data_IF_004502235879
#
_entry.id   IF_004502235879
#
_cell.length_a   1.000
_cell.length_b   1.000
_cell.length_c   1.000
_cell.angle_alpha   90.00
_cell.angle_beta   90.00
_cell.angle_gamma   90.00
#
_symmetry.space_group_name_H-M   'P 1'
#
loop_
_entity.id
_entity.type
_entity.pdbx_description
1 polymer ?
#
# COMPACT_ATOMS: atom_id res chain seq x y z
N UNK A 1 29.33 10.48 -1.11
CA UNK A 1 28.01 9.87 -0.64
C UNK A 1 27.05 9.78 -2.25
N UNK A 2 27.07 10.60 -3.11
CA UNK A 2 26.31 10.65 -4.34
C UNK A 2 26.63 9.45 -5.05
N UNK A 3 27.45 9.27 -5.42
CA UNK A 3 28.15 8.36 -6.65
C UNK A 3 27.60 6.86 -6.05
N UNK A 4 27.34 6.78 -4.48
CA UNK A 4 27.29 5.50 -4.08
C UNK A 4 25.79 5.56 -4.18
N UNK A 5 24.71 6.56 -3.79
CA UNK A 5 23.43 6.40 -3.76
C UNK A 5 22.97 6.34 -5.19
N UNK A 6 23.31 6.72 -6.18
CA UNK A 6 22.95 6.84 -7.62
C UNK A 6 23.52 5.08 -7.79
N UNK A 7 24.25 4.68 -7.93
CA UNK A 7 24.43 3.17 -7.68
C UNK A 7 23.82 2.58 -7.22
N UNK A 8 22.71 2.82 -5.90
CA UNK A 8 21.69 1.80 -5.48
C UNK A 8 20.35 2.01 -5.97
N UNK A 9 20.84 3.16 -6.62
CA UNK A 9 19.06 3.65 -7.56
C UNK A 9 19.38 2.75 -8.67
N UNK A 10 19.99 3.03 -9.08
CA UNK A 10 20.29 2.38 -10.64
C UNK A 10 20.16 0.71 -10.63
N UNK A 11 20.41 0.44 -9.57
CA UNK A 11 20.46 -1.52 -9.28
C UNK A 11 19.00 -1.64 -8.75
N UNK A 12 18.21 -0.95 -7.99
CA UNK A 12 17.12 -0.98 -7.57
C UNK A 12 16.28 -0.88 -9.07
N UNK A 13 16.81 0.08 -9.86
CA UNK A 13 15.96 0.71 -10.94
C UNK A 13 15.86 -0.61 -12.27
N UNK A 14 16.93 -1.55 -12.02
CA UNK A 14 17.40 -2.77 -12.84
C UNK A 14 16.62 -3.86 -12.52
N UNK A 15 16.37 -3.95 -11.15
CA UNK A 15 15.65 -4.95 -10.35
C UNK A 15 14.11 -4.97 -10.97
N UNK A 16 13.61 -3.44 -10.48
CA UNK A 16 12.50 -3.39 -10.96
C UNK A 16 12.14 -4.05 -12.38
N UNK A 17 12.81 -3.10 -13.34
CA UNK A 17 12.89 -3.32 -14.49
C UNK A 17 12.71 -5.04 -14.92
N UNK A 18 13.60 -6.00 -14.32
CA UNK A 18 13.72 -7.68 -14.18
C UNK A 18 12.69 -7.95 -13.60
N UNK A 19 12.32 -7.49 -12.69
CA UNK A 19 10.98 -7.96 -11.73
C UNK A 19 10.16 -7.77 -12.56
N UNK A 20 9.41 -6.55 -13.24
CA UNK A 20 8.01 -6.63 -14.13
C UNK A 20 8.35 -7.51 -15.16
N UNK A 21 9.51 -7.21 -15.89
CA UNK A 21 9.65 -8.34 -17.11
C UNK A 21 9.17 -9.81 -16.61
N UNK A 22 9.64 -10.01 -15.20
CA UNK A 22 9.61 -11.63 -14.82
C UNK A 22 7.58 -11.89 -14.43
N UNK A 23 7.16 -10.73 -13.39
CA UNK A 23 5.78 -11.01 -13.65
C UNK A 23 4.87 -10.74 -14.81
N UNK A 24 5.06 -10.38 -15.88
CA UNK A 24 4.72 -10.66 -17.33
C UNK A 24 4.63 -11.71 -17.75
N UNK A 25 5.63 -12.47 -17.52
CA UNK A 25 6.13 -13.78 -18.50
C UNK A 25 5.80 -14.67 -17.81
N UNK A 26 5.52 -14.70 -16.23
CA UNK A 26 5.33 -15.75 -15.13
C UNK A 26 3.64 -16.52 -15.08
N UNK A 27 2.99 -16.58 -14.94
CA UNK A 27 1.71 -17.42 -14.14
C UNK A 27 1.45 -18.51 -14.68
N UNK A 28 -0.05 -19.29 -14.66
CA UNK A 28 -0.02 -20.33 -14.85
C UNK A 28 -0.14 -20.80 -16.28
N UNK A 29 0.20 -19.42 -17.41
CA UNK A 29 0.49 -19.47 -18.39
C UNK A 29 1.80 -19.22 -18.64
N UNK A 30 2.71 -20.19 -19.10
CA UNK A 30 3.99 -19.51 -19.57
C UNK A 30 3.96 -18.72 -20.54
N UNK A 31 4.05 -17.75 -20.83
CA UNK A 31 4.61 -16.97 -22.16
C UNK A 31 5.98 -16.57 -22.86
N UNK A 32 6.25 -16.77 -23.67
CA UNK A 32 8.13 -16.75 -23.85
C UNK A 32 8.02 -14.52 -23.70
N UNK A 33 9.48 -14.49 -23.27
CA UNK A 33 9.68 -12.92 -23.15
C UNK A 33 9.39 -12.42 -24.56
N UNK A 34 9.84 -12.80 -25.97
CA UNK A 34 9.99 -12.34 -27.18
C UNK A 34 8.05 -12.11 -27.15
N UNK A 35 7.43 -12.69 -27.17
CA UNK A 35 5.87 -12.62 -27.50
C UNK A 35 5.08 -11.86 -26.74
N UNK A 36 5.53 -11.29 -25.35
CA UNK A 36 5.04 -10.36 -24.49
C UNK A 36 5.74 -8.89 -25.30
N UNK A 37 7.23 -8.85 -25.80
CA UNK A 37 7.39 -7.69 -26.45
C UNK A 37 6.41 -7.57 -27.41
N UNK A 38 6.54 -8.63 -28.55
CA UNK A 38 5.60 -8.45 -29.72
C UNK A 38 4.21 -8.25 -28.98
N UNK A 39 3.70 -8.63 -28.40
CA UNK A 39 2.44 -7.65 -27.42
C UNK A 39 2.55 -6.30 -27.27
N UNK A 40 3.28 -5.85 -26.26
CA UNK A 40 3.25 -4.96 -25.50
C UNK A 40 3.28 -3.92 -26.94
N UNK A 41 4.37 -4.16 -28.03
CA UNK A 41 5.08 -3.25 -29.34
C UNK A 41 3.80 -3.26 -30.05
N UNK A 42 2.66 -4.13 -29.91
CA UNK A 42 1.07 -3.67 -30.93
C UNK A 42 1.51 -5.30 -32.21
N UNK A 43 2.62 -5.79 -31.98
CA UNK A 43 3.11 -6.89 -33.49
C UNK A 43 2.91 -7.93 -33.79
N UNK A 44 1.86 -8.58 -32.37
CA UNK A 44 1.77 -9.93 -32.09
C UNK A 44 0.84 -10.46 -32.84
N UNK A 45 1.11 -11.53 -33.42
CA UNK A 45 0.13 -12.42 -34.75
C UNK A 45 -0.36 -13.83 -34.21
N UNK A 46 0.01 -13.79 -32.79
CA UNK A 46 0.11 -15.39 -32.48
C UNK A 46 -1.56 -15.42 -31.84
N UNK A 47 -1.74 -16.27 -30.35
CA UNK A 47 -3.33 -16.41 -30.01
C UNK A 47 -3.65 -14.96 -29.34
N UNK A 48 -5.05 -14.87 -29.29
CA UNK A 48 -5.75 -13.59 -28.19
C UNK A 48 -5.63 -13.92 -27.26
N UNK A 49 -6.10 -15.37 -26.28
CA UNK A 49 -5.75 -15.01 -24.98
C UNK A 49 -4.25 -14.97 -24.53
N UNK A 50 -3.06 -14.96 -25.12
CA UNK A 50 -1.94 -14.44 -24.21
C UNK A 50 -2.25 -12.62 -24.81
N UNK A 51 -2.49 -11.90 -25.67
CA UNK A 51 -2.96 -10.60 -25.63
C UNK A 51 -3.67 -10.42 -24.71
N UNK A 52 -5.06 -10.69 -24.85
CA UNK A 52 -5.57 -10.83 -23.57
C UNK A 52 -4.98 -10.89 -22.12
N UNK A 53 -4.44 -11.66 -21.90
CA UNK A 53 -3.49 -12.14 -20.77
C UNK A 53 -2.80 -10.85 -20.20
N UNK A 54 -1.91 -10.51 -20.86
CA UNK A 54 -0.78 -9.72 -20.74
C UNK A 54 -1.77 -8.42 -20.75
N UNK A 55 -2.23 -8.19 -21.72
CA UNK A 55 -2.73 -6.57 -21.89
C UNK A 55 -3.62 -5.89 -20.32
N UNK A 56 -4.49 -7.12 -20.40
CA UNK A 56 -6.10 -6.82 -19.43
C UNK A 56 -5.66 -7.73 -18.01
N UNK A 57 -4.64 -8.69 -17.63
CA UNK A 57 -4.51 -8.99 -16.45
C UNK A 57 -2.93 -9.02 -15.99
N UNK A 58 -2.28 -9.44 -16.56
CA UNK A 58 -0.79 -9.30 -15.96
C UNK A 58 -0.06 -7.92 -15.69
N UNK A 59 -0.05 -7.05 -16.69
CA UNK A 59 0.16 -5.43 -16.85
C UNK A 59 -0.67 -4.73 -15.81
N UNK A 60 -1.62 -4.72 -15.83
CA UNK A 60 -2.74 -3.95 -15.07
C UNK A 60 -1.52 -4.34 -13.37
N UNK A 61 -1.63 -5.33 -13.28
CA UNK A 61 -1.47 -5.87 -12.05
C UNK A 61 -0.13 -5.78 -11.54
N UNK A 62 0.84 -5.80 -12.47
CA UNK A 62 2.39 -5.89 -12.06
C UNK A 62 2.58 -3.85 -11.91
N UNK A 63 1.93 -3.08 -12.94
CA UNK A 63 1.89 -1.76 -12.63
C UNK A 63 0.83 -1.44 -10.99
N UNK A 64 -0.05 -1.78 -11.26
CA UNK A 64 -0.76 -2.09 -9.64
C UNK A 64 0.48 -2.66 -8.52
N UNK A 65 1.04 -3.43 -8.69
CA UNK A 65 1.86 -3.69 -7.65
C UNK A 65 3.11 -2.61 -7.74
N UNK A 66 3.63 -2.10 -8.70
CA UNK A 66 4.50 -0.95 -8.79
C UNK A 66 4.13 0.25 -7.84
N UNK A 67 3.24 0.60 -8.36
CA UNK A 67 2.25 2.18 -7.82
C UNK A 67 2.04 1.73 -6.13
N UNK A 68 1.63 0.60 -5.92
CA UNK A 68 0.80 0.35 -4.49
C UNK A 68 2.03 0.43 -3.57
N UNK A 69 3.03 -0.69 -3.93
CA UNK A 69 4.22 -0.87 -3.41
C UNK A 69 4.89 0.45 -3.12
N UNK A 70 5.49 1.19 -3.76
CA UNK A 70 5.72 2.78 -3.94
C UNK A 70 4.88 3.70 -2.79
N UNK A 71 3.52 3.57 -2.72
CA UNK A 71 2.86 4.42 -2.11
C UNK A 71 2.64 4.16 -0.58
N UNK A 72 2.52 2.63 -0.10
CA UNK A 72 2.32 1.76 1.30
C UNK A 72 3.86 2.40 1.81
N UNK A 73 5.18 2.42 1.09
CA UNK A 73 6.49 2.36 1.79
C UNK A 73 6.75 3.87 1.95
N UNK A 74 6.09 4.67 1.56
CA UNK A 74 5.95 6.25 1.89
C UNK A 74 5.55 6.17 2.53
N UNK A 75 4.39 5.88 2.94
CA UNK A 75 3.14 5.78 4.22
C UNK A 75 3.95 5.58 5.36
N UNK A 76 4.55 4.55 5.27
CA UNK A 76 5.40 3.90 6.39
C UNK A 76 6.75 5.02 6.52
N UNK A 77 7.06 5.58 5.75
CA UNK A 77 8.48 6.08 6.10
C UNK A 77 7.92 7.49 6.52
N UNK A 78 7.18 7.91 6.06
CA UNK A 78 6.54 9.02 6.95
C UNK A 78 6.08 9.09 8.23
N UNK A 79 5.48 8.02 8.42
CA UNK A 79 4.37 7.80 9.81
C UNK A 79 5.97 7.46 10.98
N UNK A 80 6.95 6.79 10.52
CA UNK A 80 7.60 6.57 11.36
C UNK A 80 8.82 7.69 11.63
N UNK A 81 8.98 8.91 10.65
CA UNK A 81 9.26 10.15 11.03
C UNK A 81 8.42 11.17 11.66
N UNK A 82 7.12 10.92 11.43
CA UNK A 82 6.38 11.90 12.26
C UNK A 82 6.60 11.13 13.57
N UNK A 83 5.89 9.93 14.08
CA UNK A 83 5.92 9.66 15.11
C UNK A 83 7.20 9.13 15.89
N UNK A 84 8.49 9.50 14.95
CA UNK A 84 9.57 8.74 16.08
C UNK A 84 9.51 7.48 16.16
N UNK A 85 9.06 6.74 15.49
CA UNK A 85 8.79 5.29 16.06
C UNK A 85 8.96 4.25 15.13
N UNK A 86 10.09 3.59 14.96
CA UNK A 86 10.27 2.41 13.63
C UNK A 86 9.13 1.76 13.77
N UNK A 87 8.20 1.44 14.69
CA UNK A 87 7.26 0.32 14.31
C UNK A 87 5.36 0.91 13.91
N UNK A 88 5.59 2.25 13.31
CA UNK A 88 4.43 3.18 12.71
C UNK A 88 4.10 2.57 11.38
N UNK A 89 3.35 2.43 10.89
CA UNK A 89 2.57 2.04 10.18
C UNK A 89 1.09 2.18 9.61
N UNK A 90 1.10 2.29 8.27
CA UNK A 90 -0.24 2.73 8.00
C UNK A 90 -1.39 1.93 8.81
N UNK A 91 -0.75 0.46 9.20
CA UNK A 91 -2.15 -0.44 9.41
C UNK A 91 -2.33 -0.30 10.85
N UNK A 92 -1.14 0.39 11.66
CA UNK A 92 -1.39 0.91 12.99
C UNK A 92 -2.19 1.67 13.16
N UNK A 93 -2.53 2.56 12.51
CA UNK A 93 -3.57 3.86 12.45
C UNK A 93 -5.15 3.57 12.47
N UNK A 94 -5.31 2.19 11.83
CA UNK A 94 -6.43 1.88 11.84
C UNK A 94 -7.39 2.35 10.46
N UNK A 95 -6.27 2.77 9.78
CA UNK A 95 -6.96 3.21 8.16
C UNK A 95 -7.13 1.84 7.54
N UNK A 96 -6.41 0.62 7.55
CA UNK A 96 -7.01 -0.23 6.44
C UNK A 96 -8.44 -1.13 7.11
N UNK A 97 -8.37 -0.86 8.59
CA UNK A 97 -9.13 -1.66 9.38
C UNK A 97 -10.93 -0.88 9.11
N UNK A 98 -10.46 0.46 9.18
CA UNK A 98 -11.95 1.37 8.96
C UNK A 98 -12.55 1.16 7.03
N UNK A 99 -11.54 0.92 6.13
CA UNK A 99 -11.56 0.47 5.04
C UNK A 99 -12.27 -0.84 5.35
N UNK A 100 -11.57 -1.62 5.59
CA UNK A 100 -12.33 -3.20 5.83
C UNK A 100 -13.56 -3.36 6.56
N UNK A 101 -14.12 -2.39 7.21
CA UNK A 101 -15.04 -2.09 8.07
C UNK A 101 -15.94 -1.27 7.03
N UNK A 102 -16.12 -0.48 5.85
CA UNK A 102 -16.60 -0.42 4.84
C UNK A 102 -16.91 -1.09 4.42
N UNK A 103 -16.31 -1.98 4.03
CA UNK A 103 -16.20 -3.19 2.68
C UNK A 103 -17.04 -4.38 3.22
N UNK A 104 -17.16 -4.69 4.61
CA UNK A 104 -17.79 -5.39 5.71
C UNK A 104 -19.54 -5.39 5.42
N UNK A 105 -19.49 -4.51 6.07
CA UNK A 105 -21.30 -3.54 5.51
C UNK A 105 -21.95 -3.52 4.25
N UNK A 106 -20.91 -3.19 3.35
CA UNK A 106 -21.41 -4.04 1.52
C UNK A 106 -21.32 -5.33 1.50
N UNK A 107 -20.58 -6.06 1.83
CA UNK A 107 -20.14 -7.85 1.77
C UNK A 107 -21.29 -8.26 2.37
N UNK A 108 -21.26 -8.15 3.95
CA UNK A 108 -21.58 -8.70 4.64
C UNK A 108 -23.33 -8.47 5.06
N UNK A 109 -23.76 -7.25 5.18
CA UNK A 109 -25.06 -6.73 5.34
C UNK A 109 -26.11 -6.46 3.91
N UNK A 110 -25.39 -5.72 3.19
CA UNK A 110 -25.73 -5.46 1.62
C UNK A 110 -25.40 -6.33 0.67
N UNK A 111 -25.05 -7.59 0.45
CA UNK A 111 -24.70 -8.23 -0.14
C UNK A 111 -24.07 -8.22 -1.95
N UNK A 112 -23.06 -7.12 -1.36
CA UNK A 112 -22.13 -6.64 -2.43
C UNK A 112 -22.69 -5.67 -3.35
N UNK A 113 -23.89 -5.06 -3.06
CA UNK A 113 -25.07 -3.68 -3.65
C UNK A 113 -25.34 -2.75 -3.04
N UNK A 114 -25.57 -1.34 -3.69
CA UNK A 114 -26.13 -0.37 -2.74
C UNK A 114 -27.27 0.21 -3.28
N UNK A 115 -28.11 -0.09 -3.29
CA UNK A 115 -29.29 0.54 -3.94
C UNK A 115 -30.44 1.85 -3.25
N UNK A 116 -30.43 3.37 -3.46
CA UNK A 116 -31.37 4.19 -3.15
C UNK A 116 -32.12 4.32 -4.22
N UNK A 117 -32.76 5.19 -3.41
CA UNK A 117 -34.23 5.75 -4.76
C UNK A 117 -33.63 6.60 -5.97
N UNK A 118 -32.61 6.56 -5.97
CA UNK A 118 -31.71 7.75 -6.98
C UNK A 118 -30.73 6.76 -7.61
N UNK A 119 -30.02 5.70 -7.16
CA UNK A 119 -29.27 5.35 -8.03
C UNK A 119 -28.36 3.85 -7.25
N UNK A 120 -28.25 2.93 -8.16
CA UNK A 120 -27.58 1.71 -7.88
C UNK A 120 -26.48 1.52 -8.11
N UNK A 121 -25.29 1.25 -6.89
CA UNK A 121 -24.07 0.95 -6.95
C UNK A 121 -23.86 -0.82 -6.79
N UNK A 122 -23.16 -1.20 -7.55
CA UNK A 122 -22.75 -2.80 -7.10
C UNK A 122 -21.83 -3.18 -7.62
N UNK A 123 -21.47 -4.44 -7.52
CA UNK A 123 -19.92 -4.84 -7.66
C UNK A 123 -18.72 -4.59 -6.71
N UNK A 124 -17.70 -3.70 -8.30
CA UNK A 124 -16.28 -3.33 -7.32
C UNK A 124 -16.49 -2.05 -6.95
N UNK A 125 -17.45 -1.38 -8.04
CA UNK A 125 -17.86 0.47 -7.29
C UNK A 125 -18.23 0.48 -6.27
N UNK A 126 -19.05 -0.53 -5.86
CA UNK A 126 -19.64 -0.52 -4.26
C UNK A 126 -18.84 -1.13 -3.18
N UNK A 127 -17.56 -1.72 -3.52
CA UNK A 127 -16.87 -2.05 -2.87
C UNK A 127 -15.33 -1.57 -2.71
N UNK A 128 -15.27 -0.63 -3.64
CA UNK A 128 -13.72 0.76 -3.74
C UNK A 128 -14.59 1.47 -2.89
N UNK A 129 -15.85 2.17 -2.64
CA UNK A 129 -15.99 3.37 -2.52
C UNK A 129 -16.64 3.41 -1.40
N UNK A 130 -16.92 1.92 -0.77
CA UNK A 130 -17.38 1.83 0.85
C UNK A 130 -15.59 1.63 1.17
N UNK A 131 -15.33 1.00 1.04
CA UNK A 131 -13.60 1.02 1.22
C UNK A 131 -12.93 2.46 1.63
N UNK A 132 -12.84 3.13 0.14
CA UNK A 132 -12.27 4.19 0.54
C UNK A 132 -13.16 5.52 1.45
N UNK A 133 -14.56 5.49 1.53
CA UNK A 133 -14.95 6.12 2.63
C UNK A 133 -14.86 5.50 4.27
N UNK A 134 -14.85 4.02 4.44
CA UNK A 134 -14.58 3.64 5.48
C UNK A 134 -12.91 4.05 5.87
N UNK A 135 -11.81 4.31 5.15
CA UNK A 135 -10.58 4.56 5.11
C UNK A 135 -10.51 6.39 5.23
N UNK A 136 -11.04 6.86 4.52
CA UNK A 136 -11.06 8.45 4.74
C UNK A 136 -11.92 8.81 6.02
N UNK A 137 -12.72 7.82 7.02
CA UNK A 137 -13.25 8.61 7.99
C UNK A 137 -12.50 8.13 9.37
N UNK A 138 -11.79 7.18 9.12
CA UNK A 138 -10.95 6.78 10.13
C UNK A 138 -9.96 7.84 10.03
N UNK A 139 -9.39 8.16 8.85
CA UNK A 139 -8.45 9.10 8.88
C UNK A 139 -9.54 10.79 9.11
N UNK A 140 -10.19 10.94 8.97
CA UNK A 140 -10.84 11.99 9.85
C UNK A 140 -10.53 12.11 11.23
N UNK A 141 -11.09 10.89 11.41
CA UNK A 141 -10.75 10.87 12.79
C UNK A 141 -9.52 10.85 13.22
N UNK A 142 -8.62 10.13 12.72
CA UNK A 142 -7.23 10.38 13.46
C UNK A 142 -6.85 12.02 13.51
N UNK A 143 -6.99 12.40 12.18
CA UNK A 143 -7.14 14.26 11.70
C UNK A 143 -7.54 14.85 13.20
N UNK A 144 -8.82 14.30 13.66
CA UNK A 144 -9.27 15.51 14.69
C UNK A 144 -9.01 15.26 15.64
N UNK A 145 -8.63 14.08 16.30
CA UNK A 145 -8.15 13.50 17.24
C UNK A 145 -6.51 14.00 17.61
N UNK A 146 -5.68 13.94 16.66
CA UNK A 146 -4.25 15.07 16.54
C UNK A 146 -4.08 16.45 16.60
N UNK A 147 -5.21 16.68 16.76
CA UNK A 147 -5.54 18.10 17.39
C UNK A 147 -5.92 18.15 18.88
N UNK A 148 -6.55 17.07 19.64
CA UNK A 148 -6.93 17.38 20.90
C UNK A 148 -5.35 16.64 21.64
N UNK A 149 -4.90 15.75 20.82
CA UNK A 149 -3.67 15.10 21.33
C UNK A 149 -2.21 15.31 20.87
N UNK A 150 -1.75 15.97 22.30
CA UNK A 150 -0.27 16.24 21.41
C UNK A 150 0.49 15.49 21.90
N UNK A 151 0.44 14.38 22.39
CA UNK A 151 1.61 13.27 22.08
C UNK A 151 1.24 12.06 21.47
N UNK A 152 2.70 12.02 20.69
CA UNK A 152 2.08 11.13 19.05
C UNK A 152 2.54 9.92 19.96
N UNK A 153 2.42 9.35 21.05
CA UNK A 153 2.28 7.98 21.43
C UNK A 153 0.60 7.76 21.71
N UNK A 154 0.39 8.62 22.60
CA UNK A 154 -1.26 8.23 22.31
C UNK A 154 -1.92 8.16 21.50
N UNK A 155 -1.65 8.95 20.32
CA UNK A 155 -2.06 9.20 18.63
C UNK A 155 -2.17 7.79 18.38
N UNK A 156 -1.03 7.10 18.87
CA UNK A 156 -0.67 5.39 17.57
C UNK A 156 -1.74 4.47 18.53
N UNK A 157 -1.74 4.61 19.96
CA UNK A 157 -2.78 3.91 20.94
C UNK A 157 -4.47 4.08 20.47
N UNK A 158 -4.54 5.42 20.21
CA UNK A 158 -5.96 5.64 19.59
C UNK A 158 -6.09 5.22 18.35
N UNK A 159 -5.34 5.03 17.10
CA UNK A 159 -5.12 4.19 16.02
C UNK A 159 -5.14 2.64 15.93
N UNK A 160 -4.74 2.04 16.88
CA UNK A 160 -4.81 1.21 17.27
C UNK A 160 -6.76 0.12 18.08
N UNK A 161 -6.72 1.05 18.60
CA UNK A 161 -8.09 0.77 19.56
C UNK A 161 -9.07 0.96 18.33
N UNK A 162 -8.78 2.19 17.16
CA UNK A 162 -10.08 2.62 16.60
C UNK A 162 -9.76 0.73 15.67
N UNK A 163 -8.91 0.61 15.27
CA UNK A 163 -8.32 -0.78 14.48
C UNK A 163 -9.15 -2.21 15.48
N UNK A 164 -8.99 -2.51 16.96
CA UNK A 164 -9.38 -2.99 17.30
C UNK A 164 -11.37 -2.63 17.20
N UNK A 165 -12.18 -1.41 17.47
CA UNK A 165 -13.25 -1.41 17.18
C UNK A 165 -13.94 -1.55 15.99
N UNK A 166 -13.20 -1.60 15.48
CA UNK A 166 -13.50 -1.74 13.57
C UNK A 166 -13.77 -3.44 13.23
N UNK A 167 -12.22 -4.20 14.06
CA UNK A 167 -12.22 -5.55 13.99
C UNK A 167 -13.36 -5.93 15.05
N UNK A 168 -13.90 -5.26 15.70
CA UNK A 168 -15.36 -6.14 16.65
C UNK A 168 -16.15 -6.05 15.86
N UNK A 169 -16.49 -4.93 15.10
CA UNK A 169 -17.59 -4.45 14.03
C UNK A 169 -17.80 -5.62 13.15
N UNK A 170 -16.82 -6.02 12.40
CA UNK A 170 -16.51 -6.68 11.63
C UNK A 170 -17.21 -8.28 12.14
N UNK A 171 -16.40 -8.48 13.37
CA UNK A 171 -16.62 -9.98 13.65
C UNK A 171 -17.94 -10.08 13.87
N UNK A 172 -18.70 -9.41 14.61
CA UNK A 172 -20.19 -9.36 14.76
C UNK A 172 -20.86 -9.29 13.54
N UNK A 173 -20.33 -8.04 12.60
CA UNK A 173 -21.23 -8.31 10.76
C UNK A 173 -21.06 -10.12 10.24
N UNK A 174 -19.51 -10.38 10.46
CA UNK A 174 -19.69 -11.90 10.19
C UNK A 174 -20.72 -13.21 10.43
N UNK A 175 -21.01 -12.68 12.29
CA UNK A 175 -21.87 -14.00 12.98
C UNK A 175 -23.12 -13.68 12.29
N UNK A 176 -23.94 -12.71 11.54
CA UNK A 176 -24.86 -12.53 10.85
C UNK A 176 -25.40 -12.75 9.07
N UNK A 177 -23.92 -12.79 8.60
CA UNK A 177 -23.58 -12.88 7.11
C UNK A 177 -23.56 -14.20 6.34
N UNK A 178 -24.29 -14.21 5.93
CA UNK A 178 -24.45 -15.67 4.44
C UNK A 178 -22.85 -15.75 4.76
N UNK A 179 -22.69 -17.50 4.09
CA UNK A 179 -21.20 -17.96 4.15
C UNK A 179 -20.98 -17.48 2.55
N UNK A 180 -21.78 -16.96 1.41
CA UNK A 180 -21.32 -16.13 0.62
C UNK A 180 -20.35 -14.76 0.51
N UNK A 181 -21.13 -14.17 1.13
CA UNK A 181 -20.47 -13.07 1.91
C UNK A 181 -19.46 -13.07 2.60
N UNK A 182 -18.91 -14.42 3.23
CA UNK A 182 -17.93 -14.01 4.62
C UNK A 182 -16.96 -14.48 3.28
N UNK A 183 -17.07 -15.34 2.84
CA UNK A 183 -16.20 -16.06 2.27
C UNK A 183 -15.64 -14.88 0.76
N UNK A 184 -16.19 -13.87 0.56
CA UNK A 184 -16.21 -13.07 -0.19
C UNK A 184 -15.24 -11.73 0.36
N UNK A 185 -15.73 -11.50 1.14
CA UNK A 185 -15.04 -10.52 2.65
C UNK A 185 -13.70 -11.03 2.70
N UNK A 186 -13.86 -12.13 2.94
CA UNK A 186 -12.34 -12.69 3.21
C UNK A 186 -11.22 -12.79 2.07
N UNK A 187 -11.78 -13.51 0.94
CA UNK A 187 -11.06 -12.95 -0.44
C UNK A 187 -9.99 -11.79 -0.25
N UNK A 188 -11.31 -10.32 -0.56
CA UNK A 188 -11.33 -8.94 -0.23
C UNK A 188 -9.72 -8.78 0.76
N UNK A 189 -10.08 -9.30 1.71
CA UNK A 189 -8.85 -9.46 3.01
C UNK A 189 -7.31 -9.63 2.93
N UNK A 190 -7.55 -10.75 1.71
CA UNK A 190 -6.52 -11.62 1.91
C UNK A 190 -5.52 -10.12 0.97
N UNK A 191 -5.89 -9.17 -0.22
CA UNK A 191 -5.04 -8.26 -0.67
C UNK A 191 -4.65 -8.79 -1.77
N UNK A 192 -4.92 -8.37 -3.24
CA UNK A 192 -4.42 -8.51 -4.43
C UNK A 192 -4.34 -7.44 -5.07
N UNK A 193 -2.98 -7.71 -6.30
CA UNK A 193 -2.88 -6.24 -7.17
C UNK A 193 -3.25 -6.81 -8.47
N UNK A 194 -4.07 -7.69 -8.44
CA UNK A 194 -4.64 -8.25 -9.70
C UNK A 194 -6.70 -7.55 -9.98
N UNK A 195 -6.87 -6.92 -8.16
CA UNK A 195 -8.00 -6.58 -8.69
C UNK A 195 -8.44 -5.36 -9.49
N UNK A 196 -7.09 -4.44 -9.78
CA UNK A 196 -7.37 -3.37 -10.99
C UNK A 196 -7.39 -3.49 -12.32
N UNK A 197 -8.63 -3.55 -13.05
CA UNK A 197 -8.32 -3.69 -14.23
C UNK A 197 -7.79 -2.44 -15.06
N UNK A 198 -7.80 -2.64 -16.26
CA UNK A 198 -6.76 -2.06 -17.26
C UNK A 198 -7.16 -0.36 -17.49
N UNK A 199 -8.83 -0.67 -17.03
CA UNK A 199 -9.63 0.74 -17.44
C UNK A 199 -9.47 1.60 -16.21
N UNK A 200 -8.96 1.11 -15.06
CA UNK A 200 -9.09 1.71 -13.58
C UNK A 200 -7.50 2.36 -13.08
N UNK A 201 -6.25 1.53 -13.78
CA UNK A 201 -4.56 1.99 -14.45
C UNK A 201 -4.74 3.17 -14.01
N UNK A 202 -5.48 4.08 -14.89
CA UNK A 202 -4.88 5.33 -15.20
C UNK A 202 -5.60 6.62 -13.86
N UNK A 203 -6.67 6.14 -13.24
CA UNK A 203 -7.42 6.63 -12.29
C UNK A 203 -6.40 6.30 -10.87
N UNK A 204 -6.26 5.30 -10.88
CA UNK A 204 -5.35 4.44 -9.60
C UNK A 204 -3.60 5.19 -9.73
N UNK A 205 -3.32 5.12 -10.59
CA UNK A 205 -1.78 5.31 -11.14
C UNK A 205 -1.68 7.41 -10.72
N UNK A 206 -2.64 8.13 -11.59
CA UNK A 206 -2.64 9.45 -10.94
C UNK A 206 -3.42 10.09 -9.28
N UNK A 207 -3.74 9.30 -9.03
CA UNK A 207 -4.14 9.43 -7.44
C UNK A 207 -2.86 9.05 -6.84
N UNK A 208 -2.08 7.70 -7.18
CA UNK A 208 -0.73 7.45 -5.93
C UNK A 208 0.39 8.29 -6.78
N UNK A 209 0.85 8.85 -7.92
CA UNK A 209 1.46 10.16 -8.45
C UNK A 209 1.05 11.02 -7.33
N UNK A 210 0.21 11.63 -7.62
CA UNK A 210 -0.15 12.64 -6.84
C UNK A 210 -0.20 12.76 -5.42
N UNK A 211 -0.30 11.38 -4.20
CA UNK A 211 0.16 11.67 -3.12
C UNK A 211 1.80 11.32 -3.09
N UNK A 212 2.72 10.53 -3.53
CA UNK A 212 4.04 10.19 -3.93
C UNK A 212 4.37 11.57 -3.70
N UNK A 213 4.33 12.22 -5.04
CA UNK A 213 4.55 13.70 -5.44
C UNK A 213 4.39 14.51 -3.73
N UNK A 214 3.20 14.84 -3.35
CA UNK A 214 2.95 15.65 -2.11
C UNK A 214 4.02 15.07 -1.27
N UNK A 215 4.05 13.64 -0.82
CA UNK A 215 5.11 13.07 -0.05
C UNK A 215 6.72 14.06 -0.49
N UNK A 216 7.24 14.04 -1.63
CA UNK A 216 8.45 14.80 -2.00
C UNK A 216 8.78 15.96 -2.18
N UNK A 217 7.37 16.33 -1.79
CA UNK A 217 7.69 17.94 -1.53
C UNK A 217 7.57 18.27 0.11
N UNK A 218 8.01 17.47 0.50
CA UNK A 218 7.68 17.31 2.36
C UNK A 218 9.35 16.75 2.82
N UNK A 219 10.20 16.40 2.31
CA UNK A 219 11.25 16.18 2.13
C UNK A 219 12.11 17.11 3.13
N UNK A 220 12.15 18.40 3.08
CA UNK A 220 12.69 19.20 3.80
C UNK A 220 12.10 18.97 5.08
N UNK A 221 10.40 19.32 5.46
CA UNK A 221 10.09 19.00 6.43
C UNK A 221 10.39 17.57 7.60
N UNK A 222 10.20 16.48 7.04
CA UNK A 222 10.52 15.64 6.91
C UNK A 222 12.09 15.22 7.77
N UNK A 223 13.33 15.90 6.96
CA UNK A 223 14.28 16.24 7.92
C UNK A 223 14.23 16.82 8.69
N UNK A 224 13.80 18.09 9.32
CA UNK A 224 13.79 18.98 10.70
C UNK A 224 12.90 17.80 11.26
N UNK A 225 11.55 17.11 11.58
CA UNK A 225 11.19 16.51 12.35
C UNK A 225 12.45 15.46 13.13
N UNK A 226 13.34 14.98 12.02
CA UNK A 226 13.65 13.93 12.76
C UNK A 226 15.24 14.45 13.80
N UNK A 227 15.48 16.04 14.13
CA UNK A 227 15.84 17.09 14.78
C UNK A 227 15.02 16.69 16.23
N UNK A 228 13.57 16.31 15.88
CA UNK A 228 12.95 16.87 17.54
C UNK A 228 11.91 17.67 17.43
N UNK A 229 10.34 17.87 17.91
CA UNK A 229 9.69 18.83 17.67
C UNK A 229 10.24 20.13 18.67
N UNK A 230 11.12 19.72 19.63
CA UNK A 230 11.64 21.30 20.24
C UNK A 230 12.46 21.91 19.11
N UNK A 231 13.56 21.34 18.80
CA UNK A 231 13.98 22.03 17.55
C UNK A 231 13.56 22.60 16.36
N UNK A 232 12.79 21.75 15.65
CA UNK A 232 11.44 22.27 14.92
C UNK A 232 11.06 23.35 14.87
N UNK A 233 10.12 23.34 16.10
CA UNK A 233 9.90 24.42 16.54
C UNK A 233 10.87 26.03 16.88
N UNK A 234 11.78 25.64 17.12
CA UNK A 234 13.11 26.60 17.74
C UNK A 234 13.10 27.43 15.99
N UNK A 235 13.10 26.66 15.06
CA UNK A 235 13.08 27.10 13.68
C UNK A 235 11.88 27.47 13.17
N UNK A 236 10.58 28.12 13.78
CA UNK A 236 9.73 28.40 13.56
C UNK A 236 8.71 27.50 12.56
N UNK A 237 9.02 25.80 12.39
CA UNK A 237 8.37 25.06 12.01
C UNK A 237 7.07 24.58 12.96
N UNK A 238 5.99 24.43 13.05
CA UNK A 238 4.47 24.39 13.65
C UNK A 238 5.06 22.62 13.10
N UNK A 239 5.15 22.15 14.24
CA UNK A 239 5.50 20.20 14.40
C UNK A 239 3.66 19.36 14.22
N UNK A 240 3.03 20.18 14.68
CA UNK A 240 1.71 19.98 14.72
C UNK A 240 0.96 20.16 13.31
N UNK A 241 0.95 21.41 12.62
CA UNK A 241 0.57 21.37 11.35
C UNK A 241 1.03 20.66 10.20
N UNK A 242 2.37 20.17 10.22
CA UNK A 242 3.16 19.15 9.41
C UNK A 242 3.22 18.03 9.56
N UNK A 243 2.79 17.75 11.11
CA UNK A 243 1.84 16.29 11.36
C UNK A 243 0.63 16.02 10.64
N UNK A 244 -0.29 16.87 10.62
CA UNK A 244 -1.34 17.13 10.07
C UNK A 244 -1.30 16.67 8.69
N UNK A 245 -0.41 16.95 7.80
CA UNK A 245 -0.58 17.13 6.44
C UNK A 245 0.53 15.80 6.18
N UNK A 246 1.36 15.62 7.05
CA UNK A 246 1.62 14.27 6.76
C UNK A 246 0.30 12.69 7.10
N UNK A 247 -0.19 13.07 7.97
CA UNK A 247 -1.32 12.46 8.37
C UNK A 247 -2.66 12.28 7.61
N UNK A 248 -2.93 13.50 6.60
CA UNK A 248 -3.70 13.56 5.23
C UNK A 248 -3.30 12.67 4.29
N UNK A 249 -1.83 12.71 3.74
CA UNK A 249 -1.28 12.52 2.84
C UNK A 249 -1.15 10.64 2.90
N UNK A 250 -0.40 10.35 4.08
CA UNK A 250 -0.58 8.81 5.09
C UNK A 250 -2.17 8.18 4.48
N UNK A 251 -2.94 8.64 5.01
CA UNK A 251 -4.22 8.51 4.72
C UNK A 251 -5.05 8.72 3.75
N UNK A 252 -4.76 9.76 2.43
CA UNK A 252 -5.41 9.34 1.85
C UNK A 252 -4.45 8.26 0.76
N UNK A 253 -3.33 7.93 0.33
CA UNK A 253 -2.48 7.26 0.08
C UNK A 253 -3.20 5.77 0.25
N UNK A 254 -3.14 5.66 1.80
CA UNK A 254 -3.58 4.31 2.10
C UNK A 254 -5.13 3.68 1.95
N UNK A 255 -5.92 4.99 2.26
CA UNK A 255 -7.52 4.99 1.26
C UNK A 255 -7.07 4.23 -0.14
N UNK A 256 -6.19 5.06 -0.94
CA UNK A 256 -6.33 4.47 -2.35
C UNK A 256 -5.91 3.06 -2.71
N UNK A 257 -4.98 2.81 -1.79
CA UNK A 257 -4.76 1.60 -1.85
C UNK A 257 -5.21 0.45 -1.39
N UNK A 258 -5.90 1.06 -0.26
CA UNK A 258 -6.70 -0.52 0.37
C UNK A 258 -8.02 -0.12 -0.34
N UNK A 259 -8.50 0.66 -0.78
CA UNK A 259 -9.81 0.89 -1.58
C UNK A 259 -9.66 -0.31 -2.66
N UNK A 260 -8.44 -0.22 -3.66
CA UNK A 260 -8.25 -0.78 -4.85
C UNK A 260 -7.82 -2.34 -4.47
N UNK A 261 -6.90 -2.22 -3.91
CA UNK A 261 -5.71 -3.97 -3.73
C UNK A 261 -6.29 -4.60 -2.43
N UNK A 262 -6.96 -4.09 -1.58
CA UNK A 262 -7.50 -4.49 -0.34
C UNK A 262 -6.55 -4.34 0.93
N UNK A 263 -6.68 -4.59 1.81
CA UNK A 263 -5.43 -4.47 2.79
C UNK A 263 -4.56 -5.25 2.72
N UNK A 264 -3.24 -4.47 2.55
CA UNK A 264 -2.04 -5.10 2.46
C UNK A 264 -0.90 -4.74 3.70
N UNK A 265 -0.24 -5.76 4.21
CA UNK A 265 0.13 -5.96 5.41
C UNK A 265 1.90 -5.34 5.00
N UNK A 266 2.60 -4.86 6.23
CA UNK A 266 3.79 -5.24 6.06
C UNK A 266 4.45 -4.37 5.20
N UNK A 267 4.47 -4.03 4.04
CA UNK A 267 5.05 -3.28 2.73
C UNK A 267 5.35 -1.84 3.69
N UNK A 268 4.60 -1.22 4.29
CA UNK A 268 4.81 0.16 4.78
C UNK A 268 5.42 0.19 6.07
N UNK A 269 5.50 -1.28 6.58
CA UNK A 269 6.09 -1.14 7.89
C UNK A 269 7.38 -1.64 7.70
N UNK A 270 7.90 -2.26 6.64
CA UNK A 270 9.21 -3.04 6.60
C UNK A 270 10.55 -2.24 5.47
N UNK A 271 9.42 -1.66 4.50
CA UNK A 271 10.16 -1.33 3.44
C UNK A 271 11.13 0.17 3.55
N UNK A 272 10.77 0.76 5.07
CA UNK A 272 11.38 1.98 5.15
C UNK A 272 12.80 1.21 6.08
N UNK A 273 12.89 0.71 6.66
CA UNK A 273 13.72 -0.42 7.31
C UNK A 273 14.53 -1.09 6.50
N UNK A 274 14.05 -1.97 5.43
CA UNK A 274 15.11 -2.32 4.36
C UNK A 274 15.65 -1.22 3.08
N UNK A 275 15.04 -0.03 3.05
CA UNK A 275 15.74 1.17 2.37
C UNK A 275 16.73 1.77 3.14
N UNK A 276 16.48 1.99 4.54
CA UNK A 276 17.54 2.64 5.74
C UNK A 276 18.81 1.85 5.94
N UNK A 277 18.93 -0.10 5.48
CA UNK A 277 19.74 -0.78 5.39
C UNK A 277 20.32 -0.70 3.96
N UNK A 278 19.76 -0.81 3.21
CA UNK A 278 20.60 -0.41 1.54
C UNK A 278 21.19 0.90 1.74
N UNK A 279 20.82 2.05 1.77
CA UNK A 279 21.04 3.12 1.55
C UNK A 279 21.92 3.84 2.75
N UNK A 280 22.04 3.15 3.79
CA UNK A 280 22.80 3.93 4.86
C UNK A 280 22.83 5.14 5.37
N UNK A 281 21.33 5.62 5.22
CA UNK A 281 21.22 7.15 5.52
C UNK A 281 19.72 7.47 5.93
N UNK A 282 19.31 8.24 7.03
CA UNK A 282 17.89 8.78 7.41
C UNK A 282 17.89 10.28 6.79
N UNK A 283 18.39 11.05 6.03
CA UNK A 283 18.44 12.26 5.39
C UNK A 283 17.45 11.97 4.04
N UNK A 284 15.92 12.11 3.99
CA UNK A 284 14.59 11.85 3.02
C UNK A 284 15.28 12.02 1.82
N UNK A 285 16.08 12.75 1.52
CA UNK A 285 16.46 13.19 0.37
C UNK A 285 16.97 12.10 -0.47
N UNK A 286 17.83 11.25 0.02
CA UNK A 286 18.18 10.26 -0.55
C UNK A 286 17.22 9.11 -0.22
N UNK A 287 16.55 9.12 1.57
CA UNK A 287 16.11 7.75 1.73
C UNK A 287 14.43 7.67 1.20
N UNK A 288 14.31 8.29 0.96
CA UNK A 288 12.53 8.88 0.27
C UNK A 288 12.44 8.59 -1.26
N UNK A 289 13.35 8.93 -2.15
CA UNK A 289 13.29 8.46 -3.26
C UNK A 289 13.95 6.66 -3.19
N UNK A 290 14.91 6.48 -2.35
CA UNK A 290 15.10 4.95 -2.08
C UNK A 290 14.26 3.92 -1.37
N UNK A 291 13.08 4.59 -0.45
CA UNK A 291 12.13 3.92 -0.08
C UNK A 291 10.88 3.57 -1.40
N UNK A 292 10.88 4.64 -2.24
CA UNK A 292 10.07 4.68 -3.39
C UNK A 292 10.42 3.28 -4.27
N UNK A 293 11.57 3.04 -4.43
CA UNK A 293 12.12 2.27 -5.69
C UNK A 293 11.77 1.23 -4.72
N UNK A 294 12.52 0.58 -3.82
CA UNK A 294 12.26 -0.43 -2.40
C UNK A 294 11.01 -1.05 -2.49
N UNK A 295 10.05 -0.07 -2.75
CA UNK A 295 9.02 -0.30 -2.19
C UNK A 295 8.76 -0.88 -3.45
N UNK A 296 8.58 -0.36 -4.78
CA UNK A 296 8.14 -0.70 -5.80
C UNK A 296 8.28 -2.32 -6.26
N UNK A 297 9.99 -2.64 -6.34
CA UNK A 297 10.59 -3.25 -5.97
C UNK A 297 10.35 -5.06 -5.16
N UNK A 298 10.18 -4.58 -4.19
CA UNK A 298 9.74 -5.73 -3.22
C UNK A 298 8.35 -6.14 -3.60
N UNK A 299 7.36 -4.63 -3.74
CA UNK A 299 5.70 -5.53 -4.18
C UNK A 299 5.53 -6.10 -5.56
N UNK A 300 6.55 -6.26 -6.42
CA UNK A 300 6.67 -6.76 -7.63
C UNK A 300 7.46 -7.95 -7.47
N UNK A 301 8.41 -8.45 -6.39
CA UNK A 301 8.95 -9.72 -5.73
C UNK A 301 7.89 -10.28 -5.18
N UNK A 302 7.14 -9.93 -4.14
CA UNK A 302 5.62 -10.65 -3.50
C UNK A 302 4.77 -11.09 -4.51
N UNK A 303 4.17 -10.43 -5.62
CA UNK A 303 3.74 -10.61 -6.46
C UNK A 303 3.96 -11.69 -7.31
N UNK A 304 5.34 -11.29 -7.69
CA UNK A 304 5.75 -12.90 -8.83
C UNK A 304 6.08 -14.37 -7.69
N UNK A 305 6.28 -13.61 -6.20
CA UNK A 305 6.25 -14.87 -5.48
C UNK A 305 4.48 -15.90 -5.42
N UNK A 306 3.39 -14.71 -5.49
CA UNK A 306 2.38 -14.90 -5.29
C UNK A 306 2.11 -15.83 -6.57
N UNK A 307 2.69 -16.28 -7.68
CA UNK A 307 1.75 -16.53 -9.03
C UNK A 307 3.12 -17.87 -8.93
N UNK A 308 4.29 -18.07 -8.30
CA UNK A 308 5.19 -19.64 -8.55
C UNK A 308 4.47 -20.51 -8.44
N UNK A 309 3.35 -21.01 -7.80
CA UNK A 309 2.59 -22.41 -7.90
C UNK A 309 2.39 -22.63 -8.49
N UNK A 310 2.23 -21.60 -9.81
CA UNK A 310 1.37 -22.02 -11.26
C UNK A 310 0.09 -22.54 -11.66
N UNK A 311 -0.05 -24.00 -11.97
CA UNK A 311 -1.23 -24.43 -11.78
C UNK A 311 -2.21 -24.78 -10.90
N UNK A 312 -1.32 -24.95 -9.36
CA UNK A 312 -2.09 -25.61 -8.35
C UNK A 312 -2.74 -23.78 -7.34
N UNK A 313 -2.11 -22.74 -7.74
CA UNK A 313 -3.45 -21.68 -7.68
C UNK A 313 -2.50 -20.24 -7.01
N UNK A 314 -2.74 -19.56 -6.85
CA UNK A 314 -2.20 -18.15 -6.38
C UNK A 314 -2.83 -17.42 -4.74
N UNK A 315 -0.94 -17.83 -4.48
CA UNK A 315 -0.39 -17.58 -3.30
C UNK A 315 -1.41 -15.94 -2.43
N UNK A 316 -2.35 -16.43 -1.47
CA UNK A 316 -2.42 -14.47 -1.32
C UNK A 316 -1.48 -13.96 -0.72
N UNK A 317 -1.08 -12.55 -1.32
CA UNK A 317 -0.81 -11.32 -1.04
C UNK A 317 -0.18 -11.26 0.42
N UNK A 318 -1.40 -10.92 1.61
CA UNK A 318 -0.88 -11.16 2.89
C UNK A 318 -0.43 -12.69 3.36
N UNK A 319 0.08 -13.73 2.84
CA UNK A 319 0.33 -14.58 3.25
C UNK A 319 2.15 -14.40 3.31
N UNK A 320 2.25 -13.73 1.84
CA UNK A 320 3.86 -13.62 1.27
C UNK A 320 4.38 -12.33 1.66
N UNK A 321 3.77 -11.05 1.87
CA UNK A 321 4.30 -9.71 2.65
C UNK A 321 5.11 -10.36 3.40
N UNK A 322 4.15 -10.38 5.09
CA UNK A 322 4.98 -10.91 6.21
C UNK A 322 5.90 -11.64 6.29
N UNK A 323 5.82 -12.99 5.63
CA UNK A 323 7.12 -13.62 4.99
C UNK A 323 8.41 -12.98 4.83
N UNK A 324 7.97 -11.85 4.37
CA UNK A 324 9.71 -11.19 3.96
C UNK A 324 9.90 -9.87 4.84
N UNK A 325 8.56 -8.96 5.39
CA UNK A 325 9.06 -7.80 6.18
C UNK A 325 9.56 -8.31 7.70
N UNK A 326 8.54 -9.55 7.97
CA UNK A 326 8.30 -9.61 10.05
C UNK A 326 10.35 -10.04 10.07
N UNK A 327 11.02 -10.93 9.06
CA UNK A 327 12.41 -11.22 9.54
C UNK A 327 13.62 -10.15 9.54
N UNK A 328 13.05 -9.18 8.90
CA UNK A 328 13.68 -7.48 8.47
C UNK A 328 13.03 -7.05 9.44
N UNK A 329 12.11 -6.89 10.13
CA UNK A 329 11.95 -6.02 11.07
C UNK A 329 12.52 -6.65 12.44
N UNK A 330 12.53 -7.85 12.69
CA UNK A 330 13.50 -8.63 13.73
C UNK A 330 14.74 -8.09 13.73
N UNK A 331 15.21 -8.49 12.64
CA UNK A 331 16.51 -8.28 12.46
C UNK A 331 17.08 -6.98 12.79
N UNK A 332 16.73 -5.64 12.17
CA UNK A 332 16.72 -4.54 12.58
C UNK A 332 16.05 -4.00 14.40
N UNK A 333 15.36 -4.62 14.62
CA UNK A 333 15.12 -4.28 16.32
C UNK A 333 16.17 -4.66 17.25
N UNK A 334 16.86 -6.25 16.47
CA UNK A 334 17.74 -6.75 17.27
C UNK A 334 19.39 -6.07 16.77
N UNK A 335 19.46 -5.79 15.86
CA UNK A 335 20.87 -4.86 15.99
C UNK A 335 20.85 -2.96 16.48
N UNK A 336 19.56 -2.82 16.75
CA UNK A 336 19.72 -1.46 17.79
C UNK A 336 19.76 -1.28 19.09
N UNK A 337 20.15 -2.56 19.55
CA UNK A 337 20.78 -3.20 20.97
C UNK A 337 21.97 -3.11 21.25
#
# INVERSE_FOLDING_TARGET
MMRRALLLYIGIAVSILLLFGLNLTTGSVQIPFADVLDILCGRFAGKESWQYIILENRLPQALTALLCGASLSVCGLMLQTAFRNPLAGPDVFGISSGAGLGVALVMLLLGGTVSTSLFTVSGFLAILTAAFLGAITVTALILFLSTLVRNSVLLLIVGIMVGYVSSSAVSLLNFFASEEGVKSYMVWGMGNFGGVSMSHIPLFSLLCIVGITAALLLVKPLNILLLGPQYAESLGISTRRRRNLLLLIVGLLTAITTAFCGPISFIGLAIPHIARLIFRTDNHQVLLPGTILTGAAIALLCNFICFLPGEMGIIPLNAVTPLIGAPVIIYVIIQRR
#
